data_IF_595696806872
#
_entry.id   IF_595696806872
#
_cell.length_a   1.000
_cell.length_b   1.000
_cell.length_c   1.000
_cell.angle_alpha   90.00
_cell.angle_beta   90.00
_cell.angle_gamma   90.00
#
_symmetry.space_group_name_H-M   'P 1'
#
loop_
_entity.id
_entity.type
_entity.pdbx_description
1 polymer ?
#
# COMPACT_ATOMS: atom_id res chain seq x y z
N UNK A 1 34.24 23.11 59.15
CA UNK A 1 33.17 23.92 59.81
C UNK A 1 31.85 23.88 59.58
N UNK A 2 31.22 22.55 60.46
CA UNK A 2 30.23 23.56 61.33
C UNK A 2 29.17 24.01 61.10
N UNK A 3 28.17 23.60 61.22
CA UNK A 3 27.03 22.56 62.54
C UNK A 3 25.65 22.99 61.77
N UNK A 4 24.85 22.03 61.75
CA UNK A 4 24.30 21.21 62.66
C UNK A 4 22.80 22.18 63.39
N UNK A 5 21.96 21.39 63.38
CA UNK A 5 20.87 21.57 64.28
C UNK A 5 19.60 21.34 63.95
N UNK A 6 18.55 20.65 63.85
CA UNK A 6 17.53 19.78 64.69
C UNK A 6 16.88 20.15 64.49
N UNK A 7 15.78 18.77 64.39
CA UNK A 7 14.12 18.89 64.94
C UNK A 7 13.79 19.20 66.38
N UNK A 8 12.45 19.03 66.70
CA UNK A 8 11.42 18.21 66.71
C UNK A 8 10.00 18.20 66.86
N UNK A 9 9.34 17.54 66.11
CA UNK A 9 8.22 16.58 66.39
C UNK A 9 6.85 16.78 67.30
N UNK A 10 6.02 16.62 66.88
CA UNK A 10 4.65 16.20 67.95
C UNK A 10 3.75 15.14 66.86
N UNK A 11 3.53 14.02 67.64
CA UNK A 11 2.60 13.22 67.00
C UNK A 11 1.08 13.62 67.35
N UNK A 12 0.45 12.79 66.84
CA UNK A 12 -0.92 12.71 67.70
C UNK A 12 -2.01 11.91 66.22
N UNK A 13 -2.18 10.65 66.87
CA UNK A 13 -3.24 9.45 66.89
C UNK A 13 -4.47 10.23 66.95
N UNK A 14 -5.24 9.26 66.46
CA UNK A 14 -6.71 8.89 66.49
C UNK A 14 -7.91 8.29 65.54
N UNK A 15 -7.51 7.39 64.67
CA UNK A 15 -8.79 6.25 64.96
C UNK A 15 -10.37 6.97 64.24
N UNK A 16 -10.52 6.75 63.22
CA UNK A 16 -11.79 5.66 62.90
C UNK A 16 -12.26 4.98 61.76
N UNK A 17 -12.17 4.34 61.74
CA UNK A 17 -13.26 2.92 61.03
C UNK A 17 -14.39 3.48 60.31
N UNK A 18 -14.38 3.32 59.06
CA UNK A 18 -15.94 2.40 58.23
C UNK A 18 -15.70 2.03 57.30
N UNK A 19 -15.72 1.07 56.55
CA UNK A 19 -16.18 0.25 55.56
C UNK A 19 -17.16 1.27 54.72
N UNK A 20 -16.47 1.34 53.21
CA UNK A 20 -17.78 1.06 52.13
C UNK A 20 -16.81 0.63 50.71
N UNK A 21 -17.55 -0.71 51.11
CA UNK A 21 -17.00 -1.19 49.33
C UNK A 21 -17.91 -0.82 48.23
N UNK A 22 -17.47 0.25 47.78
CA UNK A 22 -17.97 0.74 46.07
C UNK A 22 -17.54 0.13 45.10
N UNK A 23 -18.05 -0.82 44.76
CA UNK A 23 -17.33 -1.56 43.24
C UNK A 23 -17.45 -0.43 42.17
N UNK A 24 -16.06 -0.12 41.37
CA UNK A 24 -15.69 0.29 40.67
C UNK A 24 -15.68 -0.47 39.52
N UNK A 25 -17.22 -0.55 38.69
CA UNK A 25 -16.94 -1.17 36.99
C UNK A 25 -15.92 -0.10 36.78
N UNK A 26 -14.60 -0.52 36.31
CA UNK A 26 -14.11 -0.01 35.36
C UNK A 26 -14.41 -0.04 33.89
N UNK A 27 -15.24 1.11 33.82
CA UNK A 27 -15.14 2.07 32.14
C UNK A 27 -13.96 1.90 31.65
N UNK A 28 -13.46 1.52 30.81
CA UNK A 28 -12.41 0.99 30.06
C UNK A 28 -12.77 2.36 28.83
N UNK A 29 -12.59 3.69 29.02
CA UNK A 29 -12.27 4.41 28.35
C UNK A 29 -11.59 4.24 27.29
N UNK A 30 -11.19 4.02 26.61
CA UNK A 30 -10.70 3.33 25.29
C UNK A 30 -10.37 5.16 24.96
N UNK A 31 -9.77 5.96 24.55
CA UNK A 31 -10.53 7.22 23.71
C UNK A 31 -10.37 6.49 22.36
N UNK A 32 -11.69 7.40 21.85
CA UNK A 32 -11.69 7.21 20.66
C UNK A 32 -10.97 7.11 19.16
N UNK A 33 -9.55 7.92 19.13
CA UNK A 33 -8.44 8.03 18.35
C UNK A 33 -7.80 6.52 18.71
N UNK A 34 -7.50 5.93 19.54
CA UNK A 34 -6.71 4.78 19.78
C UNK A 34 -7.20 3.58 18.37
N UNK A 35 -8.90 3.25 19.13
CA UNK A 35 -9.13 2.39 18.29
C UNK A 35 -9.16 2.99 16.75
N UNK A 36 -9.56 4.16 16.06
CA UNK A 36 -9.48 4.28 14.29
C UNK A 36 -8.09 3.96 13.99
N UNK A 37 -7.22 4.60 14.98
CA UNK A 37 -5.21 4.41 14.67
C UNK A 37 -5.08 2.70 14.54
N UNK A 38 -5.80 1.99 15.32
CA UNK A 38 -5.38 0.72 15.25
C UNK A 38 -6.42 0.16 14.08
N UNK A 39 -7.49 0.21 13.77
CA UNK A 39 -8.45 -0.47 12.73
C UNK A 39 -7.63 0.44 11.28
N UNK A 40 -7.13 1.01 10.96
CA UNK A 40 -6.33 1.42 10.12
C UNK A 40 -5.20 0.91 10.10
N UNK A 41 -4.39 0.68 10.84
CA UNK A 41 -3.26 0.00 10.92
C UNK A 41 -3.48 -1.45 10.74
N UNK A 42 -4.11 -2.05 10.86
CA UNK A 42 -4.93 -3.38 10.62
C UNK A 42 -5.35 -3.52 9.19
N UNK A 43 -5.81 -2.59 8.66
CA UNK A 43 -6.44 -2.28 7.24
C UNK A 43 -5.35 -2.32 6.33
N UNK A 44 -4.42 -1.65 6.81
CA UNK A 44 -3.03 -1.34 5.97
C UNK A 44 -2.17 -2.65 5.90
N UNK A 45 -1.63 -3.13 6.91
CA UNK A 45 -1.22 -4.44 7.25
C UNK A 45 -2.16 -6.06 6.16
N UNK A 46 -3.55 -5.87 5.84
CA UNK A 46 -4.16 -6.71 5.59
C UNK A 46 -3.86 -6.36 3.86
N UNK A 47 -3.62 -5.42 3.73
CA UNK A 47 -3.53 -4.87 1.70
C UNK A 47 -1.99 -5.36 1.42
N UNK A 48 -1.46 -4.94 2.78
CA UNK A 48 -0.08 -5.69 1.90
C UNK A 48 0.04 -6.95 1.98
N UNK A 49 -0.51 -7.93 2.72
CA UNK A 49 -0.43 -9.28 3.04
C UNK A 49 -1.01 -9.95 1.36
N UNK A 50 -2.09 -9.31 1.77
CA UNK A 50 -2.85 -9.36 -0.05
C UNK A 50 -1.75 -9.13 -1.25
N UNK A 51 -1.51 -8.06 -1.47
CA UNK A 51 -0.74 -7.71 -2.39
C UNK A 51 0.78 -8.64 -2.31
N UNK A 52 1.12 -8.88 -0.69
CA UNK A 52 2.29 -10.03 -1.10
C UNK A 52 2.10 -11.33 -1.61
N UNK A 53 1.17 -12.14 -1.24
CA UNK A 53 0.34 -12.86 -1.68
C UNK A 53 0.37 -12.95 -3.04
N UNK A 54 0.09 -12.52 -3.88
CA UNK A 54 -0.64 -11.68 -5.19
C UNK A 54 0.84 -11.75 -6.00
N UNK A 55 1.53 -11.38 -5.33
CA UNK A 55 2.99 -11.25 -5.83
C UNK A 55 3.57 -12.56 -6.18
N UNK A 56 3.65 -13.47 -5.05
CA UNK A 56 3.96 -15.27 -4.65
C UNK A 56 3.16 -15.69 -5.59
N UNK A 57 2.03 -15.94 -5.42
CA UNK A 57 1.38 -16.80 -5.61
C UNK A 57 0.94 -16.47 -7.44
N UNK A 58 0.43 -15.49 -7.66
CA UNK A 58 0.05 -15.09 -9.00
C UNK A 58 1.24 -14.63 -10.13
N UNK A 59 2.27 -13.82 -9.37
CA UNK A 59 3.05 -13.06 -10.52
C UNK A 59 4.04 -14.04 -10.56
N UNK A 60 4.36 -14.44 -9.68
CA UNK A 60 5.69 -15.89 -9.60
C UNK A 60 5.35 -16.61 -9.66
N UNK A 61 3.98 -17.34 -9.53
CA UNK A 61 3.66 -18.54 -9.16
C UNK A 61 3.41 -19.43 -10.34
N UNK A 62 2.96 -18.17 -11.67
CA UNK A 62 2.49 -18.40 -12.99
C UNK A 62 3.86 -17.86 -13.94
N UNK A 63 5.00 -17.25 -13.10
CA UNK A 63 6.00 -16.91 -14.53
C UNK A 63 5.56 -15.91 -14.88
N UNK A 64 4.74 -14.58 -14.61
CA UNK A 64 4.26 -13.55 -15.33
C UNK A 64 5.53 -12.71 -15.33
N UNK A 65 6.23 -12.40 -14.16
CA UNK A 65 7.30 -11.58 -14.52
C UNK A 65 8.15 -12.52 -13.65
N UNK A 66 9.71 -12.49 -14.42
CA UNK A 66 10.85 -13.07 -14.15
C UNK A 66 11.77 -11.92 -13.40
N UNK A 67 11.49 -11.22 -12.95
CA UNK A 67 11.83 -10.06 -12.31
C UNK A 67 11.48 -9.87 -10.80
N UNK A 68 10.14 -10.23 -10.41
CA UNK A 68 9.57 -10.13 -9.61
C UNK A 68 9.81 -11.42 -8.93
N UNK A 69 10.38 -12.78 -8.83
CA UNK A 69 11.20 -13.47 -8.13
C UNK A 69 12.34 -13.08 -7.25
N UNK A 70 13.34 -12.65 -7.83
CA UNK A 70 14.38 -12.20 -7.68
C UNK A 70 14.57 -10.77 -7.06
N UNK A 71 13.36 -9.91 -6.76
CA UNK A 71 13.03 -8.44 -5.92
C UNK A 71 12.33 -9.37 -4.64
N UNK A 72 11.94 -10.60 -4.74
CA UNK A 72 11.38 -10.89 -3.20
C UNK A 72 12.49 -11.87 -2.56
N UNK A 73 13.12 -11.98 -3.35
CA UNK A 73 14.79 -12.62 -2.02
C UNK A 73 15.17 -11.64 -1.50
N UNK A 74 15.79 -10.44 -2.50
CA UNK A 74 16.39 -9.24 -1.51
C UNK A 74 15.50 -8.40 -0.60
N UNK A 75 16.37 -8.75 0.48
CA UNK A 75 15.82 -7.30 1.40
C UNK A 75 15.83 -6.04 0.88
N UNK A 76 15.07 -5.14 1.48
CA UNK A 76 14.20 -4.22 1.30
C UNK A 76 14.73 -3.78 -0.74
N UNK A 77 14.35 -4.49 -1.61
CA UNK A 77 14.46 -4.23 -2.96
C UNK A 77 12.87 -3.99 -2.96
N UNK A 78 12.30 -4.62 -2.24
CA UNK A 78 10.67 -4.20 -2.68
C UNK A 78 9.91 -3.37 -1.97
N UNK A 79 9.05 -2.17 -2.14
CA UNK A 79 8.44 -1.33 -1.34
C UNK A 79 7.06 -1.48 -1.65
N UNK A 80 5.49 -1.79 -0.52
CA UNK A 80 4.47 -2.17 -0.96
C UNK A 80 3.81 -1.14 -0.07
N UNK A 81 3.35 0.18 -0.22
CA UNK A 81 2.82 1.42 -0.11
C UNK A 81 1.10 1.40 0.05
N UNK A 82 0.42 1.45 1.20
CA UNK A 82 -0.59 1.39 1.10
C UNK A 82 -1.33 3.26 0.82
N UNK A 83 -1.93 3.68 0.36
CA UNK A 83 -2.70 4.79 0.33
C UNK A 83 -3.55 4.54 1.61
N UNK A 84 -3.69 5.51 2.36
CA UNK A 84 -4.58 5.51 3.72
C UNK A 84 -5.31 6.97 3.59
N UNK A 85 -6.01 7.09 2.77
CA UNK A 85 -7.23 8.31 2.80
C UNK A 85 -8.04 8.61 4.09
N UNK A 86 -7.56 7.86 5.32
CA UNK A 86 -8.49 8.05 6.26
C UNK A 86 -7.91 8.97 7.03
N UNK A 87 -6.67 9.26 6.75
CA UNK A 87 -5.98 10.66 7.13
C UNK A 87 -5.33 11.63 6.75
N UNK A 88 -6.12 13.03 6.72
CA UNK A 88 -6.52 14.18 6.37
C UNK A 88 -5.35 14.79 7.67
N UNK A 89 -4.25 14.60 7.60
CA UNK A 89 -4.15 15.62 8.25
C UNK A 89 -4.25 16.82 8.71
N UNK A 90 -4.10 17.15 10.18
CA UNK A 90 -5.24 18.19 10.50
C UNK A 90 -3.79 19.17 10.44
N UNK A 91 -3.67 19.67 9.28
CA UNK A 91 -2.85 20.67 8.70
C UNK A 91 -2.74 22.01 8.01
N UNK A 92 -4.38 21.86 7.76
CA UNK A 92 -4.60 22.69 6.63
C UNK A 92 -5.69 23.58 7.82
N UNK A 93 -4.96 25.10 7.69
CA UNK A 93 -5.53 26.40 8.48
C UNK A 93 -7.18 26.23 8.00
N UNK A 94 -8.08 26.50 8.98
CA UNK A 94 -9.60 26.72 8.66
C UNK A 94 -9.41 28.06 7.79
N UNK A 95 -9.53 28.14 6.65
CA UNK A 95 -9.88 29.58 5.67
C UNK A 95 -10.26 29.16 4.25
N UNK A 96 -9.86 28.48 3.45
CA UNK A 96 -9.89 28.30 2.14
C UNK A 96 -10.83 26.86 1.69
N UNK A 97 -11.85 27.62 1.66
CA UNK A 97 -13.03 26.78 0.58
C UNK A 97 -13.56 25.39 0.97
N UNK A 98 -14.35 25.52 1.82
CA UNK A 98 -15.46 24.12 2.36
C UNK A 98 -16.14 23.90 0.95
N UNK A 99 -15.01 23.36 -0.22
CA UNK A 99 -16.13 22.80 -1.31
C UNK A 99 -15.35 21.62 -2.71
N UNK A 100 -14.04 21.63 -1.87
CA UNK A 100 -13.02 20.91 -2.54
C UNK A 100 -12.61 19.63 -1.46
N UNK A 101 -13.05 18.63 -0.82
CA UNK A 101 -12.00 18.03 -0.16
C UNK A 101 -10.97 17.51 -1.11
N UNK A 102 -9.38 17.42 -1.07
CA UNK A 102 -9.13 16.90 -1.92
C UNK A 102 -9.44 15.13 -2.06
N UNK A 103 -9.67 15.25 -3.11
CA UNK A 103 -10.05 13.56 -3.46
C UNK A 103 -9.00 12.34 -2.77
N UNK A 104 -9.50 11.35 -2.30
CA UNK A 104 -8.46 9.95 -2.69
C UNK A 104 -7.08 9.75 -3.66
N UNK A 105 -7.71 10.57 -4.92
CA UNK A 105 -6.78 10.17 -6.00
C UNK A 105 -5.53 11.13 -5.51
N UNK A 106 -6.41 12.80 -5.31
CA UNK A 106 -4.99 13.64 -5.20
C UNK A 106 -4.02 13.36 -3.95
N UNK A 107 -4.47 12.45 -3.00
CA UNK A 107 -3.38 11.93 -2.01
C UNK A 107 -2.76 10.84 -2.34
N UNK A 108 -2.85 10.16 -2.98
CA UNK A 108 -2.30 8.85 -3.86
C UNK A 108 -1.47 9.28 -4.68
N UNK A 109 -1.78 10.55 -5.85
CA UNK A 109 -0.98 11.14 -6.62
C UNK A 109 0.41 12.12 -6.22
N UNK A 110 -0.32 12.56 -4.85
CA UNK A 110 0.93 13.42 -3.59
C UNK A 110 1.70 11.96 -3.78
N UNK A 111 1.46 10.70 -2.90
CA UNK A 111 2.20 10.11 -2.02
C UNK A 111 2.87 9.03 -3.49
N UNK A 112 2.20 8.76 -4.40
CA UNK A 112 2.68 8.64 -6.19
C UNK A 112 4.28 9.45 -6.01
N UNK A 113 4.22 11.20 -6.33
CA UNK A 113 5.19 11.68 -6.77
C UNK A 113 6.11 11.64 -5.72
N UNK A 114 6.12 11.73 -4.35
CA UNK A 114 6.90 11.48 -3.07
C UNK A 114 7.82 10.19 -3.28
N UNK A 115 7.24 8.72 -3.47
CA UNK A 115 7.39 7.82 -3.75
C UNK A 115 8.62 7.84 -5.44
N UNK A 116 8.08 8.11 -6.09
CA UNK A 116 8.99 8.24 -7.59
C UNK A 116 10.19 8.84 -7.23
N UNK A 117 10.46 10.49 -6.72
CA UNK A 117 11.00 11.10 -6.05
C UNK A 117 12.29 10.85 -5.48
N UNK A 118 11.70 9.76 -4.42
CA UNK A 118 12.90 8.72 -3.27
C UNK A 118 13.13 8.06 -3.82
N UNK A 119 12.94 7.00 -5.34
CA UNK A 119 13.26 6.18 -5.54
C UNK A 119 14.32 6.54 -6.71
N UNK A 120 14.11 7.65 -7.01
CA UNK A 120 15.21 8.52 -8.34
C UNK A 120 16.42 8.97 -7.18
N UNK A 121 16.40 9.22 -5.85
CA UNK A 121 17.36 9.41 -5.45
C UNK A 121 18.07 8.38 -4.27
N UNK A 122 17.06 7.60 -4.58
CA UNK A 122 17.68 6.30 -3.38
C UNK A 122 17.81 4.67 -4.56
N UNK A 123 19.20 4.40 -3.88
CA UNK A 123 19.37 3.04 -4.82
C UNK A 123 17.94 1.72 -4.42
N UNK A 124 17.38 1.79 -2.76
CA UNK A 124 16.71 1.22 -2.73
C UNK A 124 15.25 1.98 -2.42
N UNK A 125 14.20 1.41 -3.09
CA UNK A 125 13.80 0.41 -3.26
C UNK A 125 14.50 0.46 -4.24
N UNK A 126 14.56 -1.30 -5.25
CA UNK A 126 14.83 -1.34 -6.77
C UNK A 126 13.21 -1.13 -6.95
N UNK A 127 11.79 -1.64 -6.38
CA UNK A 127 10.96 -1.13 -7.34
C UNK A 127 9.91 -1.30 -6.17
N UNK A 128 8.25 -0.39 -6.37
CA UNK A 128 7.56 -0.03 -5.48
C UNK A 128 6.18 -0.17 -6.02
N UNK A 129 5.45 -0.30 -5.00
CA UNK A 129 3.93 -0.89 -5.15
C UNK A 129 2.95 0.53 -4.54
N UNK A 130 2.47 1.21 -5.16
CA UNK A 130 1.32 2.08 -4.68
C UNK A 130 0.11 1.35 -4.80
N UNK A 131 -0.86 1.13 -3.37
CA UNK A 131 -1.50 0.18 -3.68
C UNK A 131 -2.53 1.29 -3.09
N UNK A 132 -4.04 1.44 -3.37
CA UNK A 132 -4.72 2.26 -3.35
C UNK A 132 -6.53 1.68 -3.37
N UNK A 133 -6.56 1.16 -1.92
CA UNK A 133 -7.68 0.26 -2.10
C UNK A 133 -8.98 0.87 -1.86
N UNK A 134 -8.85 2.03 -1.64
CA UNK A 134 -10.39 2.71 -1.82
C UNK A 134 -10.30 4.01 -3.20
N UNK A 135 -10.82 4.60 -3.43
CA UNK A 135 -11.60 6.33 -4.27
C UNK A 135 -10.71 5.27 -5.54
N UNK A 136 -10.52 4.44 -5.79
CA UNK A 136 -10.06 3.71 -7.70
C UNK A 136 -10.96 2.55 -7.63
N UNK A 137 -11.80 2.17 -7.31
CA UNK A 137 -13.16 0.98 -7.93
C UNK A 137 -13.25 0.51 -8.84
N UNK A 138 -13.28 2.27 -9.72
CA UNK A 138 -14.06 2.03 -10.98
C UNK A 138 -12.27 2.47 -11.76
N UNK A 139 -12.86 0.96 -12.89
CA UNK A 139 -11.41 0.86 -13.92
C UNK A 139 -11.06 2.53 -14.87
N UNK A 140 -12.22 2.92 -15.35
CA UNK A 140 -11.82 3.76 -16.34
C UNK A 140 -11.46 5.16 -15.21
N UNK A 141 -11.93 5.29 -14.24
CA UNK A 141 -11.72 6.58 -13.17
C UNK A 141 -9.59 6.16 -12.73
N UNK A 142 -9.33 5.05 -12.73
CA UNK A 142 -8.65 4.60 -12.16
C UNK A 142 -7.51 4.68 -13.66
N UNK A 143 -7.68 4.86 -15.29
CA UNK A 143 -7.14 4.83 -16.01
C UNK A 143 -6.49 6.66 -16.48
N UNK A 144 -7.16 7.35 -15.75
CA UNK A 144 -7.64 8.42 -15.46
C UNK A 144 -6.28 8.71 -14.37
N UNK A 145 -6.00 8.22 -13.34
CA UNK A 145 -5.52 8.53 -12.61
C UNK A 145 -3.89 8.02 -13.18
N UNK A 146 -3.96 6.86 -14.01
CA UNK A 146 -2.88 6.69 -14.14
C UNK A 146 -1.86 7.58 -15.44
N UNK A 147 -2.99 7.66 -15.86
CA UNK A 147 -2.75 8.99 -17.51
C UNK A 147 -2.43 10.21 -16.55
N UNK A 148 -2.86 10.71 -15.60
CA UNK A 148 -2.18 11.97 -14.23
C UNK A 148 -0.78 11.45 -13.86
N UNK A 149 -0.51 9.78 -13.25
CA UNK A 149 1.06 9.61 -12.80
C UNK A 149 2.18 9.62 -13.31
N UNK A 150 1.74 9.19 -14.79
CA UNK A 150 2.48 9.34 -16.30
C UNK A 150 2.66 10.55 -16.58
N UNK A 151 1.95 11.53 -16.52
CA UNK A 151 2.65 12.54 -16.56
C UNK A 151 3.26 13.65 -15.18
N UNK A 152 2.81 13.24 -14.42
CA UNK A 152 3.88 13.39 -13.01
C UNK A 152 5.19 13.08 -13.30
N UNK A 153 5.31 11.64 -13.75
CA UNK A 153 7.14 11.16 -14.13
C UNK A 153 7.09 12.41 -15.00
N UNK A 154 6.69 12.64 -16.33
CA UNK A 154 7.28 13.54 -17.31
C UNK A 154 7.62 14.92 -16.67
N UNK A 155 7.35 15.51 -15.89
CA UNK A 155 6.65 16.67 -15.17
C UNK A 155 8.59 16.66 -14.42
N UNK A 156 8.27 15.84 -13.67
CA UNK A 156 9.38 15.15 -12.47
C UNK A 156 11.21 15.07 -13.08
N UNK A 157 10.36 15.11 -14.48
CA UNK A 157 11.76 14.47 -15.21
C UNK A 157 12.23 12.91 -15.08
N UNK A 158 11.30 11.85 -14.77
CA UNK A 158 11.89 10.78 -14.57
C UNK A 158 11.76 9.57 -15.58
N UNK A 159 11.05 10.13 -16.67
CA UNK A 159 11.03 9.36 -18.06
C UNK A 159 12.66 8.89 -18.27
N UNK A 160 12.54 7.44 -18.56
CA UNK A 160 13.83 7.02 -18.92
C UNK A 160 14.28 6.72 -17.57
N UNK A 161 14.15 7.03 -16.38
CA UNK A 161 14.60 6.37 -15.22
C UNK A 161 13.54 5.22 -14.35
N UNK A 162 12.45 5.57 -14.52
CA UNK A 162 11.22 5.52 -13.97
C UNK A 162 10.24 5.07 -14.86
N UNK A 163 9.22 3.77 -14.97
CA UNK A 163 8.59 3.42 -15.54
C UNK A 163 7.34 3.13 -15.10
N UNK A 164 6.19 2.86 -15.11
CA UNK A 164 5.23 2.27 -14.52
C UNK A 164 4.30 0.86 -15.48
N UNK A 165 4.07 -0.22 -14.39
CA UNK A 165 2.69 -1.13 -15.02
C UNK A 165 1.62 -0.58 -14.34
N UNK A 166 0.89 -1.29 -14.72
CA UNK A 166 -1.03 -0.67 -14.26
C UNK A 166 -1.59 -2.45 -13.84
N UNK A 167 -2.37 -2.21 -12.57
CA UNK A 167 -2.79 -2.95 -11.65
C UNK A 167 -4.22 -3.14 -11.27
N UNK A 168 -5.08 -3.64 -11.76
CA UNK A 168 -6.45 -3.02 -11.17
C UNK A 168 -7.78 -4.37 -10.62
N UNK A 169 -8.44 -4.92 -10.42
CA UNK A 169 -9.30 -6.13 -9.78
C UNK A 169 -9.85 -6.17 -10.99
N UNK A 170 -10.45 -5.18 -11.70
CA UNK A 170 -10.92 -5.32 -13.27
C UNK A 170 -10.48 -4.76 -14.49
N UNK A 171 -8.76 -5.37 -14.38
CA UNK A 171 -8.26 -4.25 -15.39
C UNK A 171 -8.91 -5.67 -16.73
N UNK A 172 -8.40 -4.99 -17.97
CA UNK A 172 -9.55 -5.36 -19.46
C UNK A 172 -8.29 -4.43 -20.29
N UNK A 173 -7.86 -5.36 -21.39
CA UNK A 173 -7.11 -5.00 -22.46
C UNK A 173 -8.27 -4.51 -23.30
N UNK A 174 -7.41 -3.80 -24.18
CA UNK A 174 -8.23 -2.76 -25.13
C UNK A 174 -8.97 -4.04 -26.21
N UNK A 175 -10.28 -4.02 -26.30
CA UNK A 175 -10.87 -4.90 -27.35
C UNK A 175 -10.62 -6.72 -27.25
N UNK A 176 -10.56 -6.34 -25.47
CA UNK A 176 -10.29 -8.14 -24.93
C UNK A 176 -11.45 -8.26 -24.24
N UNK A 177 -12.38 -9.62 -24.72
CA UNK A 177 -13.50 -9.50 -23.74
C UNK A 177 -13.29 -9.68 -22.45
N UNK A 178 -14.68 -9.40 -21.45
CA UNK A 178 -14.17 -9.04 -19.79
C UNK A 178 -13.82 -10.57 -19.22
N UNK A 179 -14.56 -11.75 -20.27
CA UNK A 179 -13.93 -13.19 -19.39
C UNK A 179 -12.63 -13.51 -20.06
N UNK A 180 -11.84 -13.04 -20.67
CA UNK A 180 -10.43 -13.30 -21.35
C UNK A 180 -9.63 -13.53 -20.23
N UNK A 181 -8.88 -14.80 -20.15
CA UNK A 181 -8.22 -15.14 -18.81
C UNK A 181 -6.87 -14.13 -19.41
N UNK A 182 -6.73 -13.79 -20.56
CA UNK A 182 -5.30 -12.71 -20.68
C UNK A 182 -5.39 -11.33 -19.67
N UNK A 183 -6.38 -10.81 -19.46
CA UNK A 183 -7.16 -9.91 -18.76
C UNK A 183 -6.23 -9.99 -16.86
N UNK A 184 -6.01 -11.40 -16.93
CA UNK A 184 -5.64 -11.58 -15.28
C UNK A 184 -3.67 -11.62 -15.00
N UNK A 185 -3.06 -11.14 -16.77
CA UNK A 185 -2.12 -10.27 -16.25
C UNK A 185 -1.67 -9.46 -15.59
N UNK A 186 -2.56 -8.47 -15.46
CA UNK A 186 -2.60 -7.59 -14.74
C UNK A 186 -4.23 -6.98 -13.86
N UNK A 187 -4.82 -8.29 -13.90
CA UNK A 187 -5.54 -8.11 -12.41
C UNK A 187 -4.87 -8.68 -11.00
N UNK A 188 -5.06 -7.64 -10.26
CA UNK A 188 -4.57 -7.58 -8.92
C UNK A 188 -5.98 -7.60 -8.07
N UNK A 189 -5.35 -7.88 -6.27
CA UNK A 189 -6.86 -7.85 -5.32
C UNK A 189 -7.16 -6.23 -5.21
N UNK A 190 -6.06 -5.21 -5.75
CA UNK A 190 -6.55 -3.64 -5.20
C UNK A 190 -6.31 -3.04 -6.28
N UNK A 191 -6.98 -1.59 -6.84
CA UNK A 191 -5.88 -0.97 -7.63
C UNK A 191 -4.67 -0.36 -7.07
N UNK A 192 -3.45 -0.56 -8.17
CA UNK A 192 -2.26 -0.27 -7.84
C UNK A 192 -1.56 0.26 -9.08
N UNK A 193 -0.27 0.86 -8.77
CA UNK A 193 0.83 1.74 -9.44
C UNK A 193 1.88 0.47 -9.40
N UNK A 194 2.77 0.02 -9.56
CA UNK A 194 3.86 -0.41 -10.16
C UNK A 194 4.46 0.35 -10.44
N UNK A 195 5.71 1.46 -9.81
CA UNK A 195 6.84 1.81 -9.85
C UNK A 195 7.72 0.55 -10.10
N UNK A 196 8.52 1.32 -11.42
CA UNK A 196 10.07 0.14 -11.59
C UNK A 196 10.94 0.78 -12.07
N UNK A 197 12.27 0.63 -11.79
CA UNK A 197 13.67 1.32 -11.96
C UNK A 197 13.82 0.74 -13.58
N UNK A 198 14.07 1.40 -14.58
CA UNK A 198 14.64 0.90 -15.90
C UNK A 198 15.79 0.48 -16.11
N UNK A 199 16.54 0.90 -15.48
CA UNK A 199 17.93 0.47 -15.18
C UNK A 199 17.84 -1.00 -14.82
N UNK A 200 16.78 -1.39 -13.92
CA UNK A 200 16.56 -2.54 -12.59
C UNK A 200 16.20 -3.58 -13.53
N UNK A 201 15.14 -3.04 -14.33
CA UNK A 201 14.12 -3.88 -15.13
C UNK A 201 15.69 -4.52 -16.50
N UNK A 202 15.68 -3.67 -16.93
CA UNK A 202 17.37 -3.69 -18.44
C UNK A 202 17.88 -4.96 -17.48
N UNK A 203 18.64 -4.74 -16.23
CA UNK A 203 19.84 -5.83 -16.12
C UNK A 203 19.13 -6.81 -15.60
N UNK A 204 17.60 -7.11 -15.32
CA UNK A 204 17.50 -8.57 -14.83
C UNK A 204 16.31 -9.14 -15.94
N UNK A 205 16.03 -8.46 -16.94
CA UNK A 205 14.86 -9.24 -17.91
C UNK A 205 16.08 -9.17 -19.24
N UNK A 206 17.13 -8.33 -19.16
CA UNK A 206 17.63 -7.37 -20.50
C UNK A 206 16.84 -6.92 -21.57
N UNK A 207 17.43 -6.66 -22.71
CA UNK A 207 16.76 -5.94 -23.82
C UNK A 207 16.51 -7.01 -25.35
N UNK A 208 15.54 -6.97 -25.84
CA UNK A 208 15.43 -7.63 -27.03
C UNK A 208 14.11 -8.66 -27.07
N UNK A 209 14.27 -9.72 -27.56
CA UNK A 209 13.17 -10.64 -28.19
C UNK A 209 12.86 -11.62 -27.08
N UNK A 210 13.89 -11.80 -26.03
CA UNK A 210 13.24 -12.43 -25.17
C UNK A 210 12.20 -11.55 -23.88
N UNK A 211 12.47 -10.29 -23.77
CA UNK A 211 11.76 -9.29 -23.11
C UNK A 211 10.59 -8.65 -23.90
N UNK A 212 11.23 -8.41 -25.31
CA UNK A 212 9.52 -8.56 -25.82
C UNK A 212 8.51 -9.62 -26.07
N UNK A 213 8.89 -10.85 -25.63
CA UNK A 213 7.92 -11.91 -25.71
C UNK A 213 7.22 -12.15 -24.38
N UNK A 214 7.96 -11.44 -23.42
CA UNK A 214 6.87 -11.78 -21.98
C UNK A 214 5.65 -11.58 -22.12
N UNK A 215 4.83 -10.47 -22.74
CA UNK A 215 3.54 -10.31 -22.37
C UNK A 215 2.73 -11.19 -23.37
N UNK A 216 3.53 -11.80 -24.31
CA UNK A 216 2.73 -13.01 -25.34
C UNK A 216 2.67 -14.31 -24.41
N UNK A 217 4.07 -14.52 -23.84
CA UNK A 217 3.76 -15.88 -22.80
C UNK A 217 3.12 -15.68 -22.08
N UNK A 218 2.49 -14.50 -21.38
CA UNK A 218 1.58 -14.93 -20.18
C UNK A 218 0.60 -14.06 -20.76
N UNK A 219 -0.28 -14.33 -21.63
CA UNK A 219 -1.37 -14.19 -22.00
C UNK A 219 -1.70 -15.85 -22.60
N UNK A 220 -0.46 -16.08 -22.98
CA UNK A 220 -0.78 -17.72 -23.15
C UNK A 220 -1.04 -18.48 -22.35
N UNK A 221 -0.17 -18.05 -21.44
CA UNK A 221 -0.09 -18.69 -19.55
C UNK A 221 -1.97 -18.80 -19.05
N UNK A 222 -2.13 -17.27 -18.40
CA UNK A 222 -3.23 -17.25 -18.31
C UNK A 222 -4.39 -18.13 -19.11
N UNK A 223 -4.51 -17.73 -20.71
CA UNK A 223 -5.50 -18.50 -21.18
C UNK A 223 -5.43 -20.05 -21.33
N UNK A 224 -4.24 -20.85 -21.18
CA UNK A 224 -4.51 -22.43 -21.09
C UNK A 224 -4.58 -22.34 -19.07
N UNK A 225 -4.91 -21.76 -18.56
CA UNK A 225 -5.02 -21.85 -17.11
C UNK A 225 -6.74 -21.71 -17.20
N UNK A 226 -6.99 -21.09 -17.89
CA UNK A 226 -8.33 -20.43 -17.80
C UNK A 226 -9.18 -19.71 -16.99
N UNK A 227 -10.31 -19.00 -17.17
CA UNK A 227 -10.83 -17.95 -16.10
C UNK A 227 -11.08 -18.53 -15.02
N UNK A 228 -11.86 -19.73 -14.84
CA UNK A 228 -12.05 -19.85 -13.15
C UNK A 228 -10.91 -20.09 -12.50
N UNK A 229 -9.86 -20.62 -12.80
CA UNK A 229 -8.79 -21.17 -12.06
C UNK A 229 -8.01 -19.65 -11.73
N UNK A 230 -7.74 -18.69 -12.50
CA UNK A 230 -7.05 -17.78 -13.04
C UNK A 230 -7.76 -16.67 -11.49
N UNK A 231 -9.34 -16.52 -11.84
CA UNK A 231 -9.76 -16.18 -10.84
C UNK A 231 -10.17 -16.50 -8.88
N UNK A 232 -9.98 -17.92 -9.15
CA UNK A 232 -9.87 -18.69 -7.82
C UNK A 232 -8.35 -18.31 -7.51
N UNK A 233 -7.33 -18.31 -8.38
CA UNK A 233 -5.83 -17.54 -7.42
C UNK A 233 -6.19 -16.01 -7.22
N UNK A 234 -6.44 -15.23 -8.00
CA UNK A 234 -6.72 -14.23 -7.52
C UNK A 234 -7.39 -13.83 -5.94
N UNK A 235 -8.42 -14.37 -5.75
CA UNK A 235 -9.19 -14.99 -5.08
C UNK A 235 -8.97 -15.09 -3.76
N UNK A 236 -8.37 -16.04 -3.59
CA UNK A 236 -7.41 -16.35 -2.86
C UNK A 236 -6.55 -15.77 -1.69
N UNK A 237 -5.85 -14.87 -2.66
CA UNK A 237 -5.13 -13.80 -2.37
C UNK A 237 -5.71 -12.48 -1.18
N UNK A 238 -7.13 -12.37 -1.31
CA UNK A 238 -7.47 -11.83 -0.53
C UNK A 238 -7.86 -12.14 1.00
N UNK A 239 -8.59 -13.49 0.85
CA UNK A 239 -9.07 -13.83 2.25
C UNK A 239 -8.26 -13.40 3.07
N UNK A 240 -8.67 -13.50 4.17
CA UNK A 240 -8.28 -13.57 5.27
C UNK A 240 -8.84 -14.22 6.31
N UNK A 241 -7.63 -15.03 6.64
CA UNK A 241 -8.01 -16.36 7.91
C UNK A 241 -7.60 -15.58 9.10
#
# INVERSE_FOLDING_TARGET
MLDALQEPGIMNDLSDNRDKQLSATGLDARCPGDTAAHAAKSLTDNVQRATRRWIEQVVVGFGFCPYAAAVLERENALAIEVCDSGEVCDSVSPGDSADNPAGDEDVALQQFRSMARQMAECPDPETALLVVPQGLENFEHYLDFLAEAEHLLQLEQLTGVLQLASFHPDYRFDSSPIDDPANFTNRSPFPMLHILREESVERQIGSGEFAASIPERNIETARSKGFDAMLAALRSCSEFQ
#
